data_IF_042992287853
#
_entry.id   IF_042992287853
#
_cell.length_a   1.000
_cell.length_b   1.000
_cell.length_c   1.000
_cell.angle_alpha   90.00
_cell.angle_beta   90.00
_cell.angle_gamma   90.00
#
_symmetry.space_group_name_H-M   'P 1'
#
loop_
_entity.id
_entity.type
_entity.pdbx_description
1 polymer ?
#
# COMPACT_ATOMS: atom_id res chain seq x y z
N UNK A 1 3.37 33.42 -1.25
CA UNK A 1 3.66 31.96 -1.73
C UNK A 1 2.60 31.29 -1.31
N UNK A 2 1.84 30.46 -0.96
CA UNK A 2 0.67 30.12 -0.47
C UNK A 2 1.20 28.16 -0.06
N UNK A 3 1.69 28.64 0.81
CA UNK A 3 1.83 26.72 1.97
C UNK A 3 0.88 26.12 2.10
N UNK A 4 0.28 25.13 1.92
CA UNK A 4 -0.70 24.09 1.69
C UNK A 4 -0.04 23.18 3.10
N UNK A 5 -0.80 23.29 3.61
CA UNK A 5 -0.23 22.04 5.01
C UNK A 5 -1.56 21.34 4.84
N UNK A 6 -1.35 19.76 4.63
CA UNK A 6 -2.40 18.41 4.41
C UNK A 6 -1.81 18.04 6.62
N UNK A 7 -2.93 18.10 6.88
CA UNK A 7 -3.36 17.29 7.89
C UNK A 7 -3.16 15.96 7.79
N UNK A 8 -2.04 15.10 7.91
CA UNK A 8 -1.60 13.67 8.06
C UNK A 8 -1.66 12.92 9.64
N UNK A 9 -3.01 12.85 10.16
CA UNK A 9 -3.37 12.21 10.89
C UNK A 9 -3.73 10.69 10.98
N UNK A 10 -2.93 9.27 10.99
CA UNK A 10 -3.13 8.21 11.07
C UNK A 10 -4.50 7.64 12.15
N UNK A 11 -4.59 8.81 12.87
CA UNK A 11 -5.47 8.90 14.21
C UNK A 11 -6.82 9.19 13.59
N UNK A 12 -7.14 9.97 12.23
CA UNK A 12 -8.69 9.74 12.04
C UNK A 12 -8.89 8.75 11.60
N UNK A 13 -8.88 7.82 11.23
CA UNK A 13 -9.18 6.48 10.78
C UNK A 13 -9.49 5.51 11.87
N UNK A 14 -9.69 5.39 12.53
CA UNK A 14 -10.06 4.11 13.48
C UNK A 14 -9.81 3.05 12.34
N UNK A 15 -9.39 2.31 11.59
CA UNK A 15 -8.80 1.76 10.50
C UNK A 15 -8.98 0.23 11.25
N UNK A 16 -10.72 0.19 12.46
CA UNK A 16 -10.73 -1.50 12.60
C UNK A 16 -10.56 -2.48 11.64
N UNK A 17 -9.44 -3.21 11.87
CA UNK A 17 -9.16 -4.39 11.00
C UNK A 17 -8.94 -4.35 9.49
N UNK A 18 -8.02 -2.90 9.25
CA UNK A 18 -7.71 -3.58 7.28
C UNK A 18 -5.95 -4.15 7.18
N UNK A 19 -6.31 -5.25 7.38
CA UNK A 19 -4.76 -5.53 7.12
C UNK A 19 -4.15 -5.02 5.66
N UNK A 20 -4.65 -4.66 4.96
CA UNK A 20 -4.20 -4.12 3.63
C UNK A 20 -3.86 -2.51 3.49
N UNK A 21 -3.98 -1.54 4.79
CA UNK A 21 -3.93 -0.60 5.02
C UNK A 21 -1.95 -0.31 5.68
N UNK A 22 -1.04 -0.05 4.85
CA UNK A 22 0.16 -0.32 5.26
C UNK A 22 0.60 1.14 6.42
N UNK A 23 1.71 0.51 7.00
CA UNK A 23 2.46 1.86 8.34
C UNK A 23 2.46 2.96 7.72
N UNK A 24 3.10 2.98 6.61
CA UNK A 24 3.08 4.74 6.44
C UNK A 24 2.23 4.98 5.21
N UNK A 25 1.07 4.04 4.89
CA UNK A 25 0.10 4.94 4.05
C UNK A 25 -0.64 6.23 4.88
N UNK A 26 -0.82 7.11 3.98
CA UNK A 26 -1.70 8.18 4.22
C UNK A 26 -2.78 8.38 3.41
N UNK A 27 -3.83 9.31 3.40
CA UNK A 27 -4.91 9.57 3.09
C UNK A 27 -5.10 10.72 2.73
N UNK A 28 -5.50 11.17 1.46
CA UNK A 28 -5.77 12.18 0.75
C UNK A 28 -7.76 12.39 0.96
N UNK A 29 -7.22 13.99 1.84
CA UNK A 29 -8.89 14.96 2.19
C UNK A 29 -8.19 16.00 1.53
N UNK A 30 -9.74 16.51 0.99
CA UNK A 30 -9.71 17.68 0.33
C UNK A 30 -9.81 18.82 1.39
N UNK A 31 -10.26 18.64 2.73
CA UNK A 31 -9.99 19.26 3.76
C UNK A 31 -8.60 20.46 3.72
N UNK A 32 -8.94 21.91 3.97
CA UNK A 32 -7.78 22.77 4.11
C UNK A 32 -7.76 23.71 5.44
N UNK A 33 -6.88 23.55 5.84
CA UNK A 33 -6.62 24.68 7.15
C UNK A 33 -5.66 25.46 6.60
N UNK A 34 -5.73 26.74 7.53
CA UNK A 34 -4.38 27.78 7.24
C UNK A 34 -3.59 27.33 8.93
N UNK A 35 -2.10 27.09 8.84
CA UNK A 35 -1.52 26.91 9.65
C UNK A 35 -0.33 27.82 10.15
N UNK A 36 0.62 28.22 11.09
CA UNK A 36 1.32 28.68 11.27
C UNK A 36 2.34 27.79 10.67
N UNK A 37 3.42 28.47 10.19
CA UNK A 37 4.65 27.79 9.56
C UNK A 37 5.53 27.24 10.54
N UNK A 38 5.63 28.11 11.84
CA UNK A 38 6.09 27.44 13.13
C UNK A 38 5.97 26.10 13.40
N UNK A 39 4.52 25.29 13.13
CA UNK A 39 4.18 24.30 13.04
C UNK A 39 4.63 23.06 12.38
N UNK A 40 5.52 23.65 11.13
CA UNK A 40 6.16 22.19 10.41
C UNK A 40 7.45 21.96 10.90
N UNK A 41 7.16 21.01 11.52
CA UNK A 41 8.35 20.01 11.91
C UNK A 41 9.69 19.91 10.97
N UNK A 42 9.40 18.78 9.56
CA UNK A 42 9.67 18.67 8.76
C UNK A 42 9.44 18.30 7.51
N UNK A 43 9.68 18.22 6.47
CA UNK A 43 9.16 17.87 5.05
C UNK A 43 9.32 16.36 5.29
N UNK A 44 8.80 16.00 4.74
CA UNK A 44 8.68 13.92 4.13
C UNK A 44 7.82 14.29 2.32
N UNK A 45 8.15 13.19 2.19
CA UNK A 45 8.04 12.39 0.27
C UNK A 45 6.56 11.47 0.76
N UNK A 46 5.74 12.13 0.08
CA UNK A 46 4.48 11.37 -0.43
C UNK A 46 4.55 10.92 -1.86
N UNK A 47 4.39 9.13 -1.66
CA UNK A 47 4.71 8.73 -3.36
C UNK A 47 3.29 8.01 -3.40
N UNK A 48 3.41 7.72 -4.97
CA UNK A 48 2.15 7.18 -5.21
C UNK A 48 2.55 5.57 -4.89
N UNK A 49 1.48 4.96 -4.57
CA UNK A 49 1.64 3.18 -4.43
C UNK A 49 2.97 3.01 -5.46
N UNK A 50 2.79 3.24 -6.99
CA UNK A 50 3.70 2.28 -8.17
C UNK A 50 4.99 2.78 -7.06
N UNK A 51 5.58 3.91 -6.95
CA UNK A 51 6.65 4.45 -6.61
C UNK A 51 6.87 4.24 -5.38
N UNK A 52 6.20 4.00 -4.12
CA UNK A 52 6.41 3.46 -2.89
C UNK A 52 6.96 2.11 -3.16
N UNK A 53 6.28 1.07 -3.78
CA UNK A 53 6.34 -0.23 -4.14
C UNK A 53 7.81 -0.74 -4.84
N UNK A 54 8.17 0.19 -5.17
CA UNK A 54 9.91 0.12 -6.41
C UNK A 54 10.67 0.94 -5.30
N UNK A 55 10.62 1.36 -4.57
CA UNK A 55 11.20 1.73 -2.84
C UNK A 55 11.43 0.63 -2.57
N UNK A 56 10.44 0.15 -1.85
CA UNK A 56 10.25 -1.45 -1.00
C UNK A 56 11.07 -2.15 -1.50
N UNK A 57 11.26 -2.65 -3.27
CA UNK A 57 11.61 -3.88 -3.43
C UNK A 57 13.47 -3.15 -3.66
N UNK A 58 13.41 -2.49 -3.74
CA UNK A 58 15.13 -1.79 -3.70
C UNK A 58 15.71 -1.23 -2.34
N UNK A 59 14.68 -1.53 -0.94
CA UNK A 59 14.93 -1.77 0.25
C UNK A 59 15.98 -0.20 0.52
N UNK A 60 14.92 0.82 0.00
CA UNK A 60 15.56 2.71 -0.27
C UNK A 60 14.12 2.76 0.65
N UNK A 61 13.56 3.05 1.40
CA UNK A 61 12.63 3.22 1.92
C UNK A 61 13.03 3.95 3.16
N UNK A 62 13.36 5.33 3.34
CA UNK A 62 13.39 6.02 4.54
C UNK A 62 12.15 6.35 5.30
N UNK A 63 12.33 7.18 6.76
CA UNK A 63 11.68 7.16 7.38
C UNK A 63 11.04 8.60 7.55
N UNK A 64 10.71 9.16 6.06
CA UNK A 64 10.44 10.36 5.84
C UNK A 64 9.34 10.08 4.64
N UNK A 65 9.72 8.53 3.94
CA UNK A 65 8.83 8.39 2.69
C UNK A 65 7.38 7.48 3.36
N UNK A 66 6.31 8.35 2.11
CA UNK A 66 5.47 7.93 2.88
C UNK A 66 4.34 7.67 1.32
N UNK A 67 2.97 6.77 1.71
CA UNK A 67 2.51 6.67 0.14
C UNK A 67 1.06 7.30 0.29
N UNK A 68 0.46 7.12 -0.93
CA UNK A 68 -0.63 7.67 -1.10
C UNK A 68 -1.60 7.11 -1.99
N UNK A 69 -2.59 6.23 -2.11
CA UNK A 69 -3.64 5.58 -3.13
C UNK A 69 -5.10 5.77 -2.83
N UNK A 70 -5.78 6.73 -1.82
CA UNK A 70 -6.80 6.15 -1.22
C UNK A 70 -6.76 8.34 -1.02
N UNK A 71 -8.32 8.43 -1.17
CA UNK A 71 -8.84 9.94 -0.79
C UNK A 71 -10.05 9.21 0.44
N UNK A 72 -9.72 10.40 1.43
CA UNK A 72 -10.44 10.05 2.30
C UNK A 72 -11.74 11.19 2.48
N UNK A 73 -13.00 11.09 2.24
CA UNK A 73 -13.96 12.29 2.71
C UNK A 73 -14.24 12.35 4.11
N UNK A 74 -13.73 13.07 5.15
CA UNK A 74 -14.08 13.74 6.26
C UNK A 74 -15.31 13.70 6.84
N UNK A 75 -16.99 14.21 5.87
CA UNK A 75 -17.93 14.49 6.27
C UNK A 75 -18.93 13.03 5.94
N UNK A 76 -18.17 11.48 5.68
CA UNK A 76 -18.57 10.42 5.40
C UNK A 76 -17.62 9.32 6.33
N UNK A 77 -16.62 9.93 6.38
CA UNK A 77 -15.84 9.26 7.41
C UNK A 77 -15.09 7.53 6.54
N UNK A 78 -15.06 8.01 4.90
CA UNK A 78 -14.92 6.85 4.18
C UNK A 78 -13.56 7.35 3.20
N UNK A 79 -13.18 6.12 3.08
CA UNK A 79 -11.60 6.55 1.90
C UNK A 79 -12.30 5.42 1.00
N UNK A 80 -11.73 6.03 -0.34
CA UNK A 80 -12.23 5.34 -1.90
C UNK A 80 -10.92 5.99 -3.10
N UNK A 81 -10.71 4.77 -3.81
CA UNK A 81 -10.28 5.03 -4.68
C UNK A 81 -10.40 5.79 -6.16
N UNK A 82 -8.98 6.83 -5.69
CA UNK A 82 -9.53 7.85 -7.16
C UNK A 82 -9.86 7.15 -8.32
N UNK A 83 -10.40 7.90 -9.28
CA UNK A 83 -10.60 7.83 -10.68
C UNK A 83 -10.78 6.32 -11.06
N UNK A 84 -11.58 5.42 -9.90
CA UNK A 84 -11.85 4.17 -10.25
C UNK A 84 -13.41 4.19 -9.65
N UNK A 85 -14.74 3.82 -10.71
CA UNK A 85 -16.25 3.36 -10.42
C UNK A 85 -15.95 2.20 -9.83
N UNK A 86 -15.69 1.21 -9.33
CA UNK A 86 -15.34 0.24 -8.87
C UNK A 86 -15.20 0.26 -7.58
N UNK A 87 -14.34 1.33 -7.11
CA UNK A 87 -13.61 1.31 -5.63
C UNK A 87 -12.99 -0.02 -5.76
N UNK A 88 -12.42 -0.92 -6.47
CA UNK A 88 -11.62 -2.03 -5.94
C UNK A 88 -9.71 -1.54 -6.71
N UNK A 89 -9.42 -1.87 -5.84
CA UNK A 89 -7.39 -2.09 -6.03
C UNK A 89 -7.48 -3.32 -6.56
N UNK A 90 -6.53 -3.48 -7.29
CA UNK A 90 -6.11 -4.92 -7.87
C UNK A 90 -5.87 -5.88 -7.05
N UNK A 91 -6.52 -6.45 -6.93
CA UNK A 91 -6.24 -7.73 -5.63
C UNK A 91 -5.51 -9.14 -6.68
N UNK A 92 -4.19 -9.10 -5.89
CA UNK A 92 -3.21 -10.02 -6.93
C UNK A 92 -3.18 -11.69 -5.64
N UNK A 93 -3.18 -11.66 -4.78
CA UNK A 93 -3.78 -13.32 -3.94
C UNK A 93 -4.84 -13.61 -3.54
N UNK A 94 -4.96 -15.00 -3.26
CA UNK A 94 -6.39 -15.85 -2.92
C UNK A 94 -7.46 -14.89 -2.11
N UNK A 95 -6.37 -14.09 -1.03
CA UNK A 95 -7.70 -13.29 -0.14
C UNK A 95 -8.41 -12.39 -0.99
N UNK A 96 -7.98 -11.88 -2.41
CA UNK A 96 -8.72 -10.89 -2.57
C UNK A 96 -8.49 -9.55 -1.84
N UNK A 97 -7.81 -9.14 -1.07
CA UNK A 97 -7.47 -8.00 -0.46
C UNK A 97 -6.08 -7.35 -1.33
N UNK A 98 -6.84 -6.09 -1.18
CA UNK A 98 -5.43 -5.27 -1.97
C UNK A 98 -3.99 -5.38 -0.97
N UNK A 99 -3.19 -5.40 -2.13
CA UNK A 99 -1.72 -5.40 -1.92
C UNK A 99 -1.52 -4.51 -0.56
N UNK A 100 -0.69 -5.12 0.86
CA UNK A 100 -0.03 -4.33 1.59
C UNK A 100 1.63 -4.02 1.40
N UNK A 101 2.33 -3.14 1.42
CA UNK A 101 3.41 -2.98 0.69
C UNK A 101 4.56 -3.65 2.01
N UNK A 102 4.02 -3.59 3.34
CA UNK A 102 4.65 -4.37 4.65
C UNK A 102 4.81 -5.90 5.00
N UNK A 103 3.74 -6.54 4.08
CA UNK A 103 3.95 -7.96 3.97
C UNK A 103 4.54 -8.53 2.40
N UNK A 104 5.57 -9.06 2.48
CA UNK A 104 6.36 -9.91 1.75
C UNK A 104 4.85 -10.35 0.82
N UNK A 105 5.78 -10.35 -0.59
CA UNK A 105 4.89 -11.14 -1.33
C UNK A 105 6.04 -11.69 -2.57
N UNK A 106 5.24 -13.38 -2.76
CA UNK A 106 5.93 -14.06 -3.54
C UNK A 106 5.81 -13.84 -4.95
N UNK A 107 5.50 -13.67 -6.02
CA UNK A 107 5.83 -13.76 -7.54
C UNK A 107 5.37 -14.75 -8.07
N UNK A 108 4.41 -15.57 -8.81
CA UNK A 108 4.31 -16.84 -9.49
C UNK A 108 5.34 -16.89 -10.99
N UNK A 109 5.85 -17.49 -11.28
CA UNK A 109 6.94 -17.30 -12.25
C UNK A 109 6.33 -17.82 -13.68
N UNK A 110 5.29 -18.93 -13.22
CA UNK A 110 4.45 -19.58 -14.08
C UNK A 110 3.52 -18.40 -15.07
N UNK A 111 2.30 -18.51 -15.90
CA UNK A 111 1.82 -17.75 -16.57
C UNK A 111 0.84 -17.06 -16.02
N UNK A 112 0.54 -17.23 -14.68
CA UNK A 112 -0.34 -16.29 -14.35
C UNK A 112 0.26 -14.92 -13.88
N UNK A 113 1.54 -14.67 -13.54
CA UNK A 113 1.95 -13.55 -12.74
C UNK A 113 1.53 -12.78 -11.68
N UNK A 114 1.11 -13.38 -10.68
CA UNK A 114 0.10 -13.40 -9.63
C UNK A 114 1.04 -13.38 -8.61
N UNK A 115 0.78 -12.30 -7.42
CA UNK A 115 1.65 -12.40 -6.48
C UNK A 115 0.65 -13.17 -5.36
N UNK A 116 1.31 -13.34 -3.90
CA UNK A 116 0.54 -14.27 -3.13
C UNK A 116 1.07 -14.01 -2.01
N UNK A 117 0.76 -13.90 -0.82
CA UNK A 117 1.02 -13.94 0.33
C UNK A 117 1.65 -15.16 0.81
N UNK A 118 2.56 -15.79 1.45
CA UNK A 118 3.34 -16.93 1.64
C UNK A 118 1.82 -17.61 2.69
N UNK A 119 1.32 -17.30 3.74
CA UNK A 119 1.04 -17.38 4.89
C UNK A 119 -0.38 -17.79 3.95
N UNK A 120 -1.31 -17.60 2.69
CA UNK A 120 -2.40 -17.68 2.00
C UNK A 120 -1.58 -18.85 1.03
N UNK A 121 -0.39 -19.73 1.09
CA UNK A 121 -0.12 -20.83 0.57
C UNK A 121 0.20 -22.00 1.49
N UNK A 122 -0.22 -21.65 2.35
CA UNK A 122 0.51 -22.45 3.81
C UNK A 122 2.17 -22.53 3.87
N UNK A 123 2.81 -21.06 4.00
CA UNK A 123 4.16 -21.23 3.85
C UNK A 123 5.16 -20.19 4.48
N UNK A 124 5.96 -20.31 5.29
CA UNK A 124 6.48 -18.99 5.75
C UNK A 124 7.30 -18.42 4.42
N UNK A 125 7.29 -17.09 5.11
CA UNK A 125 8.59 -15.68 4.16
C UNK A 125 9.91 -16.86 3.85
N UNK A 126 10.33 -17.35 5.40
CA UNK A 126 12.00 -17.85 4.95
C UNK A 126 11.62 -18.96 3.55
N UNK A 127 10.90 -19.89 3.89
CA UNK A 127 10.37 -20.41 3.15
C UNK A 127 10.43 -20.14 1.84
N UNK A 128 8.95 -19.05 1.37
CA UNK A 128 8.89 -18.39 0.04
C UNK A 128 10.17 -17.77 -0.43
N UNK A 129 11.47 -17.17 0.45
CA UNK A 129 12.63 -16.72 0.03
C UNK A 129 13.60 -17.62 -0.98
N UNK A 130 13.26 -19.16 -0.42
CA UNK A 130 14.21 -19.66 -0.94
C UNK A 130 13.89 -20.59 -2.18
N UNK A 131 12.78 -20.28 -2.30
CA UNK A 131 11.62 -20.74 -3.71
C UNK A 131 11.85 -20.26 -5.03
N UNK A 132 12.99 -20.91 -5.73
CA UNK A 132 13.34 -20.20 -7.09
C UNK A 132 13.35 -21.58 -7.63
N UNK A 133 12.57 -21.38 -9.10
CA UNK A 133 11.51 -20.54 -9.43
C UNK A 133 10.06 -21.36 -8.43
N UNK A 134 9.39 -20.13 -8.22
CA UNK A 134 8.35 -20.25 -7.42
C UNK A 134 6.63 -20.33 -8.63
N UNK A 135 6.27 -21.18 -8.45
CA UNK A 135 4.95 -21.57 -9.09
C UNK A 135 3.44 -21.63 -8.17
N UNK A 136 2.13 -21.04 -8.26
CA UNK A 136 1.09 -20.91 -7.50
C UNK A 136 0.70 -22.12 -7.40
N UNK A 137 0.54 -22.94 -8.54
CA UNK A 137 0.15 -24.63 -8.67
C UNK A 137 0.71 -25.28 -9.51
N UNK A 138 0.72 -26.58 -9.47
CA UNK A 138 1.36 -27.53 -10.39
C UNK A 138 0.64 -27.56 -11.84
N UNK A 139 -0.36 -26.79 -12.36
CA UNK A 139 -0.43 -26.60 -13.22
C UNK A 139 -0.61 -25.32 -14.15
N UNK A 140 -0.11 -24.29 -12.71
CA UNK A 140 0.57 -23.14 -13.57
C UNK A 140 2.19 -22.96 -14.45
N UNK A 141 2.12 -23.56 -15.04
CA UNK A 141 3.03 -23.92 -15.79
C UNK A 141 4.32 -22.32 -16.54
N UNK A 142 5.45 -22.65 -16.41
CA UNK A 142 6.50 -21.83 -17.28
C UNK A 142 5.83 -21.95 -19.03
N UNK A 143 5.32 -21.24 -19.75
CA UNK A 143 5.33 -21.05 -21.15
C UNK A 143 6.73 -20.53 -21.91
#
# INVERSE_FOLDING_TARGET
>A
MSSYVIEVSQEIIKAGDKDFIGEDELFYSSVREVQSVKTIISKCFVHTFKDYLNLCDLQNVGYLDFYCRYKYDPDTGTIFVPNSTTQRVVAHCKCELPRNPDYFMIQCEGRCKKWYHPPCLEMTEEQARLMKPFLCTADCSLE
#
